data_IF_772426235894
#
_entry.id   IF_772426235894
#
_cell.length_a   1.000
_cell.length_b   1.000
_cell.length_c   1.000
_cell.angle_alpha   90.00
_cell.angle_beta   90.00
_cell.angle_gamma   90.00
#
_symmetry.space_group_name_H-M   'P 1'
#
loop_
_entity.id
_entity.type
_entity.pdbx_description
1 polymer ?
#
# COMPACT_ATOMS: atom_id res chain seq x y z
N UNK A 1 19.76 -11.79 -18.82
CA UNK A 1 21.20 -12.70 -18.30
C UNK A 1 21.82 -12.64 -19.29
N UNK A 2 22.96 -12.29 -19.76
CA UNK A 2 23.86 -12.26 -20.99
C UNK A 2 24.70 -13.41 -21.11
N UNK A 3 24.59 -14.12 -22.19
CA UNK A 3 25.60 -15.16 -22.11
C UNK A 3 26.86 -15.10 -22.55
N UNK A 4 27.79 -15.96 -22.17
CA UNK A 4 29.40 -15.82 -22.43
C UNK A 4 29.09 -16.73 -23.97
N UNK A 5 30.06 -16.26 -24.69
CA UNK A 5 30.27 -16.93 -25.91
C UNK A 5 31.12 -18.31 -25.60
N UNK A 6 31.24 -19.43 -26.31
CA UNK A 6 32.74 -20.28 -25.98
C UNK A 6 33.59 -20.34 -26.75
N UNK A 7 34.57 -19.73 -26.26
CA UNK A 7 36.18 -19.38 -27.15
C UNK A 7 36.26 -20.89 -27.94
N UNK A 8 37.16 -20.79 -29.15
CA UNK A 8 37.34 -21.54 -30.12
C UNK A 8 38.41 -22.52 -29.85
N UNK A 9 38.62 -23.37 -30.26
CA UNK A 9 39.55 -24.43 -29.98
C UNK A 9 40.87 -24.29 -29.27
N UNK A 10 41.70 -24.00 -28.40
CA UNK A 10 42.93 -23.63 -28.51
C UNK A 10 43.99 -24.38 -29.27
N UNK A 11 44.97 -23.83 -29.56
CA UNK A 11 46.00 -24.19 -30.17
C UNK A 11 46.61 -25.30 -29.12
N UNK A 12 47.22 -26.91 -29.82
CA UNK A 12 47.39 -27.57 -29.54
C UNK A 12 49.14 -27.77 -29.48
N UNK A 13 50.42 -28.10 -28.83
CA UNK A 13 51.25 -28.17 -29.23
C UNK A 13 52.02 -29.64 -30.21
N UNK A 14 50.69 -30.80 -30.22
CA UNK A 14 50.93 -31.56 -31.35
C UNK A 14 50.47 -31.31 -32.66
N UNK A 15 49.79 -29.84 -33.10
CA UNK A 15 48.99 -29.68 -33.62
C UNK A 15 50.43 -29.28 -35.28
N UNK A 16 49.88 -29.63 -36.45
CA UNK A 16 50.82 -29.18 -37.47
C UNK A 16 50.75 -27.63 -37.54
N UNK A 17 52.00 -26.99 -38.03
CA UNK A 17 52.00 -26.10 -37.99
C UNK A 17 51.41 -24.23 -38.55
N UNK A 18 50.87 -25.10 -39.59
CA UNK A 18 49.45 -24.93 -39.83
C UNK A 18 47.92 -24.66 -39.29
N UNK A 19 47.87 -25.69 -38.68
CA UNK A 19 46.45 -26.03 -37.57
C UNK A 19 47.21 -25.12 -36.40
N UNK A 20 48.30 -25.28 -35.64
CA UNK A 20 48.01 -24.22 -34.75
C UNK A 20 47.73 -22.90 -35.15
N UNK A 21 48.43 -22.07 -36.11
CA UNK A 21 48.48 -21.10 -36.11
C UNK A 21 47.11 -20.29 -36.43
N UNK A 22 45.80 -21.17 -37.26
CA UNK A 22 44.36 -21.22 -37.67
C UNK A 22 43.82 -21.08 -35.95
N UNK A 23 44.14 -21.62 -35.03
CA UNK A 23 43.92 -22.55 -34.07
C UNK A 23 44.08 -21.03 -33.05
N UNK A 24 45.29 -20.59 -33.05
CA UNK A 24 45.88 -19.25 -32.95
C UNK A 24 45.31 -17.99 -32.62
N UNK A 25 44.79 -17.48 -33.97
CA UNK A 25 44.56 -16.83 -34.45
C UNK A 25 43.04 -16.24 -34.28
N UNK A 26 42.41 -17.47 -34.33
CA UNK A 26 40.60 -17.66 -34.09
C UNK A 26 40.60 -17.33 -32.42
N UNK A 27 41.91 -18.18 -31.25
CA UNK A 27 41.28 -17.86 -30.05
C UNK A 27 41.40 -16.86 -29.95
N UNK A 28 42.67 -16.24 -30.30
CA UNK A 28 43.21 -14.65 -29.59
C UNK A 28 42.28 -13.76 -30.15
N UNK A 29 41.42 -13.81 -31.39
CA UNK A 29 40.67 -12.89 -31.86
C UNK A 29 39.19 -12.55 -31.02
N UNK A 30 38.30 -13.87 -30.44
CA UNK A 30 37.82 -14.42 -29.73
C UNK A 30 38.13 -13.54 -27.95
N UNK A 31 39.15 -13.28 -27.57
CA UNK A 31 39.58 -12.68 -26.07
C UNK A 31 38.64 -11.31 -25.92
N UNK A 32 38.50 -10.53 -27.02
CA UNK A 32 37.88 -8.47 -26.76
C UNK A 32 36.17 -9.07 -26.59
N UNK A 33 35.79 -9.98 -27.58
CA UNK A 33 34.74 -10.34 -27.38
C UNK A 33 34.15 -10.92 -25.82
N UNK A 34 34.83 -12.11 -25.75
CA UNK A 34 34.65 -12.27 -24.45
C UNK A 34 34.96 -11.96 -22.98
N UNK A 35 35.76 -10.96 -23.24
CA UNK A 35 36.31 -10.08 -22.28
C UNK A 35 35.12 -9.07 -21.81
N UNK A 36 34.32 -8.52 -23.24
CA UNK A 36 33.31 -7.81 -23.11
C UNK A 36 31.78 -8.33 -22.47
N UNK A 37 31.29 -9.55 -23.10
CA UNK A 37 30.55 -10.19 -22.40
C UNK A 37 30.65 -11.04 -20.65
N UNK A 38 32.08 -11.03 -20.57
CA UNK A 38 32.08 -11.41 -19.16
C UNK A 38 32.37 -9.74 -18.22
N UNK A 39 32.58 -8.93 -18.64
CA UNK A 39 32.07 -7.13 -17.86
C UNK A 39 30.60 -7.05 -17.93
N UNK A 40 30.12 -7.24 -19.15
CA UNK A 40 28.22 -6.84 -18.94
C UNK A 40 27.50 -8.23 -17.80
N UNK A 41 28.04 -9.39 -17.69
CA UNK A 41 27.92 -10.19 -16.86
C UNK A 41 28.16 -10.24 -15.38
N UNK A 42 29.12 -9.92 -15.33
CA UNK A 42 30.04 -8.98 -14.24
C UNK A 42 28.38 -7.70 -13.59
N UNK A 43 28.41 -6.63 -14.39
CA UNK A 43 27.43 -6.20 -14.20
C UNK A 43 26.48 -6.61 -13.82
N UNK A 44 25.34 -7.02 -14.03
CA UNK A 44 24.25 -8.19 -14.57
C UNK A 44 24.29 -8.34 -12.74
N UNK A 45 25.48 -9.29 -12.49
CA UNK A 45 25.24 -9.92 -10.79
C UNK A 45 25.28 -8.77 -9.76
N UNK A 46 26.46 -7.63 -10.46
CA UNK A 46 25.79 -6.53 -8.90
C UNK A 46 24.18 -6.25 -9.02
N UNK A 47 24.06 -5.76 -10.17
CA UNK A 47 22.50 -5.46 -9.77
C UNK A 47 21.54 -6.33 -9.93
N UNK A 48 21.60 -7.74 -10.02
CA UNK A 48 20.67 -8.81 -9.18
C UNK A 48 21.28 -8.11 -7.74
N UNK A 49 22.48 -8.80 -7.58
CA UNK A 49 22.96 -8.37 -6.00
C UNK A 49 21.85 -7.28 -5.26
N UNK A 50 22.09 -6.10 -5.68
CA UNK A 50 21.18 -4.92 -5.05
C UNK A 50 19.66 -5.06 -5.36
N UNK A 51 18.91 -5.46 -6.18
CA UNK A 51 17.71 -5.70 -6.17
C UNK A 51 17.26 -7.03 -5.35
N UNK A 52 18.44 -8.00 -5.30
CA UNK A 52 17.98 -8.65 -4.32
C UNK A 52 17.93 -8.72 -2.28
N UNK A 53 18.72 -7.50 -2.45
CA UNK A 53 18.79 -6.67 -1.53
C UNK A 53 17.72 -6.09 -1.20
N UNK A 54 17.65 -5.13 -2.25
CA UNK A 54 16.29 -4.40 -2.28
C UNK A 54 14.91 -5.43 -1.97
N UNK A 55 14.53 -6.38 -2.32
CA UNK A 55 13.39 -7.44 -2.10
C UNK A 55 13.21 -8.00 -0.96
N UNK A 56 14.44 -7.93 -0.17
CA UNK A 56 14.25 -8.37 1.31
C UNK A 56 13.83 -7.52 2.33
N UNK A 57 14.00 -5.97 1.97
CA UNK A 57 13.70 -4.77 2.87
C UNK A 57 12.29 -4.16 2.61
N UNK A 58 11.78 -4.98 1.40
CA UNK A 58 10.43 -4.97 0.68
C UNK A 58 9.75 -5.56 1.29
N UNK A 59 10.05 -6.75 1.57
CA UNK A 59 9.05 -8.21 2.24
C UNK A 59 9.24 -7.43 3.87
N UNK A 60 10.28 -7.22 4.39
CA UNK A 60 10.28 -6.89 5.81
C UNK A 60 8.95 -5.22 6.15
N UNK A 61 8.98 -4.61 5.35
CA UNK A 61 7.90 -3.63 5.06
C UNK A 61 6.49 -3.63 5.15
N UNK A 62 6.64 -4.84 4.06
CA UNK A 62 4.91 -5.52 3.72
C UNK A 62 4.36 -6.38 4.99
N UNK A 63 5.09 -7.08 5.49
CA UNK A 63 5.27 -7.88 7.04
C UNK A 63 4.86 -7.17 8.15
N UNK A 64 5.77 -6.11 8.29
CA UNK A 64 5.14 -5.05 9.02
C UNK A 64 3.59 -4.13 9.10
N UNK A 65 3.92 -3.80 7.58
CA UNK A 65 2.43 -3.10 7.60
C UNK A 65 1.13 -4.04 7.11
N UNK A 66 1.30 -5.72 7.39
CA UNK A 66 0.55 -6.47 7.89
C UNK A 66 -0.07 -6.77 9.18
N UNK A 67 0.89 -7.11 9.40
CA UNK A 67 0.67 -7.17 11.29
C UNK A 67 -0.16 -5.81 12.27
N UNK A 68 0.41 -4.89 11.46
CA UNK A 68 -0.63 -3.39 11.79
C UNK A 68 -1.68 -3.80 11.39
N UNK A 69 -2.11 -3.92 9.89
CA UNK A 69 -3.68 -4.16 9.57
C UNK A 69 -3.99 -5.07 9.90
N UNK A 70 -3.61 -6.05 11.03
CA UNK A 70 -4.41 -7.14 12.04
C UNK A 70 -5.06 -6.67 12.66
N UNK A 71 -3.63 -6.03 13.62
CA UNK A 71 -4.14 -5.08 14.70
C UNK A 71 -5.24 -4.56 14.93
N UNK A 72 -5.31 -3.71 13.91
CA UNK A 72 -6.35 -2.81 13.50
C UNK A 72 -7.56 -3.40 12.81
N UNK A 73 -7.80 -4.51 12.41
CA UNK A 73 -8.97 -5.05 12.17
C UNK A 73 -10.03 -5.86 13.36
N UNK A 74 -8.85 -6.19 14.01
CA UNK A 74 -9.31 -6.74 15.58
C UNK A 74 -9.71 -5.80 16.26
N UNK A 75 -9.15 -4.38 16.18
CA UNK A 75 -9.64 -3.78 17.24
C UNK A 75 -10.89 -2.95 16.57
N UNK A 76 -11.38 -2.77 14.91
CA UNK A 76 -12.13 -2.40 14.49
C UNK A 76 -13.46 -3.58 14.45
N UNK A 77 -13.47 -5.01 14.85
CA UNK A 77 -14.17 -5.52 14.91
C UNK A 77 -14.86 -5.72 16.49
N UNK A 78 -13.50 -5.42 17.23
CA UNK A 78 -14.22 -5.72 18.79
C UNK A 78 -15.55 -4.01 19.08
N UNK A 79 -14.62 -3.11 18.35
CA UNK A 79 -15.60 -1.79 18.11
C UNK A 79 -17.06 -2.22 17.20
N UNK A 80 -17.23 -2.65 16.43
CA UNK A 80 -18.34 -2.82 15.98
C UNK A 80 -19.05 -4.11 16.79
N UNK A 81 -18.60 -4.97 17.49
CA UNK A 81 -19.43 -5.85 17.91
C UNK A 81 -20.03 -5.14 19.56
N UNK A 82 -19.06 -4.09 20.25
CA UNK A 82 -20.02 -3.20 21.07
C UNK A 82 -20.65 -2.50 20.63
N UNK A 83 -20.71 -2.00 19.55
CA UNK A 83 -21.91 -0.87 18.99
C UNK A 83 -22.87 -1.61 18.88
N UNK A 84 -22.92 -2.75 17.42
CA UNK A 84 -23.94 -3.52 17.54
C UNK A 84 -24.93 -4.19 18.71
N UNK A 85 -24.03 -4.54 19.42
CA UNK A 85 -25.23 -5.00 21.08
C UNK A 85 -25.09 -3.62 22.39
N UNK A 86 -25.21 -2.34 21.64
CA UNK A 86 -25.04 -1.56 22.43
C UNK A 86 -26.78 -1.20 22.83
N UNK A 87 -27.26 -1.04 24.12
CA UNK A 87 -28.34 -1.38 24.35
C UNK A 87 -29.17 0.18 24.26
N UNK A 88 -30.73 0.25 24.31
CA UNK A 88 -31.16 2.31 24.53
C UNK A 88 -30.60 2.36 25.96
N UNK A 89 -29.71 3.24 25.51
CA UNK A 89 -29.63 4.56 27.02
C UNK A 89 -30.66 4.72 27.63
N UNK A 90 -30.86 4.25 28.84
CA UNK A 90 -31.41 4.98 30.24
C UNK A 90 -30.75 5.53 31.12
N UNK A 91 -31.38 6.43 31.92
CA UNK A 91 -30.97 7.40 32.72
C UNK A 91 -30.24 6.10 33.83
N UNK A 92 -29.34 6.76 34.35
CA UNK A 92 -28.66 5.90 34.85
C UNK A 92 -26.81 5.65 35.48
N UNK A 93 -26.11 4.84 35.96
CA UNK A 93 -24.49 5.03 35.46
C UNK A 93 -23.97 4.56 34.79
N UNK A 94 -23.45 5.06 34.45
CA UNK A 94 -22.19 4.22 33.08
C UNK A 94 -20.46 4.23 33.42
N UNK A 95 -20.09 3.20 33.72
CA UNK A 95 -18.12 3.00 33.10
C UNK A 95 -17.93 3.55 32.18
N UNK A 96 -16.61 4.53 32.18
CA UNK A 96 -16.40 4.49 31.13
C UNK A 96 -16.16 3.53 30.31
N UNK A 97 -15.95 3.97 28.79
CA UNK A 97 -15.87 3.55 27.94
C UNK A 97 -17.27 2.70 27.30
N UNK A 98 -18.24 2.57 28.29
CA UNK A 98 -19.64 1.60 28.32
C UNK A 98 -20.32 2.71 26.90
N UNK A 99 -21.09 1.85 25.96
CA UNK A 99 -21.50 1.68 24.83
C UNK A 99 -23.05 1.91 25.05
N UNK A 100 -24.03 3.16 24.73
CA UNK A 100 -25.08 3.41 24.46
C UNK A 100 -26.33 3.88 23.07
N UNK A 101 -27.02 3.39 22.87
CA UNK A 101 -27.96 4.19 21.87
C UNK A 101 -28.67 5.31 22.42
N UNK A 102 -28.46 6.43 21.33
CA UNK A 102 -29.58 7.15 22.17
C UNK A 102 -30.87 7.20 21.30
N UNK A 103 -31.66 7.01 22.13
CA UNK A 103 -33.20 6.96 21.87
C UNK A 103 -33.54 8.58 21.36
N UNK A 104 -33.39 9.75 21.57
CA UNK A 104 -33.38 10.93 20.94
C UNK A 104 -33.31 11.35 20.02
N UNK A 105 -31.53 10.35 19.08
CA UNK A 105 -31.35 10.72 17.49
C UNK A 105 -31.59 9.72 17.13
N UNK A 106 -31.19 8.12 17.45
CA UNK A 106 -30.76 6.91 16.97
C UNK A 106 -29.22 6.71 16.73
N UNK A 107 -28.23 7.82 17.54
CA UNK A 107 -26.82 7.51 17.34
C UNK A 107 -26.80 6.47 18.03
N UNK A 108 -25.24 6.07 18.02
CA UNK A 108 -24.83 5.36 19.40
C UNK A 108 -23.85 6.52 19.71
N UNK A 109 -23.43 6.17 21.21
CA UNK A 109 -22.62 7.01 21.92
C UNK A 109 -21.26 5.91 23.45
N UNK A 110 -20.18 6.76 23.33
CA UNK A 110 -19.37 6.21 24.39
C UNK A 110 -19.17 6.65 25.47
N UNK A 111 -19.33 6.54 26.36
CA UNK A 111 -18.81 7.08 27.72
C UNK A 111 -17.91 7.26 28.10
N UNK A 112 -17.37 8.85 28.55
CA UNK A 112 -16.10 9.18 28.80
C UNK A 112 -15.69 9.26 30.25
N UNK A 113 -14.23 9.02 30.69
CA UNK A 113 -13.82 8.98 31.74
C UNK A 113 -13.87 10.16 32.50
N UNK A 114 -14.48 10.51 33.61
CA UNK A 114 -14.01 8.90 34.26
C UNK A 114 -15.51 7.95 34.81
N UNK A 115 -16.32 8.00 33.97
CA UNK A 115 -17.62 7.27 34.05
C UNK A 115 -18.31 7.80 35.02
N UNK A 116 -19.63 7.51 35.11
CA UNK A 116 -20.62 7.81 36.81
C UNK A 116 -22.13 8.02 36.00
N UNK A 117 -23.01 8.87 37.11
CA UNK A 117 -24.20 9.24 36.75
C UNK A 117 -24.43 9.95 35.11
N UNK A 118 -25.18 9.38 34.67
CA UNK A 118 -25.87 9.60 33.05
C UNK A 118 -27.42 10.35 33.49
N UNK A 119 -27.50 11.40 33.83
CA UNK A 119 -29.08 12.02 33.83
C UNK A 119 -30.18 12.28 32.92
N UNK A 120 -28.73 13.02 31.92
CA UNK A 120 -29.09 13.22 30.65
C UNK A 120 -28.29 12.25 28.92
N UNK A 121 -29.44 12.26 28.23
CA UNK A 121 -29.36 11.68 26.82
C UNK A 121 -28.18 12.13 26.42
N UNK A 122 -27.46 11.07 25.92
CA UNK A 122 -25.74 11.23 25.72
C UNK A 122 -26.07 12.10 24.22
N UNK A 123 -26.85 12.33 23.74
CA UNK A 123 -27.63 13.25 22.66
C UNK A 123 -27.07 14.62 23.01
N UNK A 124 -27.08 14.84 24.24
CA UNK A 124 -27.38 16.42 25.00
C UNK A 124 -26.21 16.52 25.53
N UNK A 125 -25.29 15.25 26.23
CA UNK A 125 -24.45 15.08 26.67
C UNK A 125 -22.85 15.18 26.33
N UNK A 126 -23.01 16.38 25.28
CA UNK A 126 -21.50 16.08 25.09
C UNK A 126 -20.26 16.72 26.32
N UNK A 127 -20.47 16.33 27.25
CA UNK A 127 -19.11 16.73 28.34
C UNK A 127 -18.91 15.12 28.78
N UNK A 128 -19.92 14.28 29.11
CA UNK A 128 -19.71 13.29 29.56
C UNK A 128 -19.50 11.57 28.49
N UNK A 129 -20.22 12.41 27.03
CA UNK A 129 -20.72 11.49 25.68
C UNK A 129 -19.82 11.93 24.92
N UNK A 130 -19.20 11.08 23.63
CA UNK A 130 -18.81 11.34 22.43
C UNK A 130 -19.84 10.16 21.65
N UNK A 131 -19.57 10.97 20.30
CA UNK A 131 -20.67 9.90 19.54
C UNK A 131 -19.45 8.96 18.96
N UNK A 132 -20.18 7.65 19.26
CA UNK A 132 -19.64 6.43 19.22
C UNK A 132 -19.18 6.25 17.80
N UNK A 133 -18.37 6.94 17.07
CA UNK A 133 -17.55 6.73 15.34
C UNK A 133 -17.30 5.73 15.46
N UNK A 134 -17.54 5.38 14.04
CA UNK A 134 -17.39 3.78 13.54
C UNK A 134 -15.76 4.44 13.43
N UNK A 135 -15.08 3.47 13.69
CA UNK A 135 -13.56 3.57 13.78
C UNK A 135 -13.32 4.97 12.62
N UNK A 136 -12.60 5.73 13.21
CA UNK A 136 -12.05 7.07 12.26
C UNK A 136 -10.89 6.37 11.46
N UNK A 137 -10.49 7.12 9.98
CA UNK A 137 -9.44 6.05 9.06
C UNK A 137 -8.40 5.98 9.71
N UNK A 138 -7.67 4.73 9.76
CA UNK A 138 -6.71 3.84 10.02
C UNK A 138 -5.40 4.99 9.21
N UNK A 139 -4.70 5.94 9.60
CA UNK A 139 -3.45 6.11 9.30
C UNK A 139 -2.46 5.04 8.97
N UNK A 140 -2.15 5.53 7.32
CA UNK A 140 -0.61 4.13 6.88
C UNK A 140 -0.10 4.53 6.15
N UNK A 141 1.17 4.59 6.74
CA UNK A 141 2.34 5.77 5.56
C UNK A 141 2.68 4.63 4.60
N UNK A 142 2.84 5.08 3.33
CA UNK A 142 2.96 4.08 2.35
C UNK A 142 4.50 4.19 1.67
N UNK A 143 5.10 3.45 1.86
CA UNK A 143 6.89 3.85 1.57
C UNK A 143 7.48 3.27 0.11
N UNK A 144 6.68 1.98 -0.05
CA UNK A 144 6.72 1.23 -1.39
C UNK A 144 6.41 2.02 -2.75
N UNK A 145 6.97 1.67 -3.89
CA UNK A 145 6.56 2.08 -5.35
C UNK A 145 5.26 2.47 -5.31
N UNK A 146 4.38 0.94 -5.11
CA UNK A 146 3.39 0.91 -5.27
C UNK A 146 3.11 0.30 -4.10
N UNK A 147 1.53 -0.04 -3.24
CA UNK A 147 0.60 0.18 -2.79
C UNK A 147 -0.93 -0.35 -2.69
N UNK A 148 -1.40 -0.87 -2.49
CA UNK A 148 -3.36 -1.08 -2.63
C UNK A 148 -3.71 -0.01 -1.13
N UNK A 149 -4.80 0.39 -2.05
CA UNK A 149 -5.90 0.86 -1.15
C UNK A 149 -6.48 -0.09 -0.53
N UNK A 150 -6.87 0.30 1.02
CA UNK A 150 -7.67 -0.13 1.66
C UNK A 150 -9.20 0.92 2.39
N UNK A 151 -10.40 -0.08 2.57
CA UNK A 151 -11.48 0.84 2.89
C UNK A 151 -10.61 1.15 4.30
N UNK A 152 -11.58 2.44 4.71
CA UNK A 152 -11.30 2.86 5.95
C UNK A 152 -9.97 3.18 6.61
N UNK A 153 -9.10 3.55 5.37
CA UNK A 153 -7.70 3.67 5.84
C UNK A 153 -7.46 5.43 4.70
N UNK A 154 -6.26 6.21 5.38
CA UNK A 154 -5.87 7.09 5.36
C UNK A 154 -4.17 7.15 4.59
N UNK A 155 -4.13 6.93 3.53
CA UNK A 155 -2.74 6.61 2.85
C UNK A 155 -1.89 8.01 2.41
N UNK A 156 -0.54 7.66 3.47
CA UNK A 156 0.54 8.75 3.27
C UNK A 156 1.16 8.73 2.23
N UNK A 157 1.47 8.89 1.12
CA UNK A 157 2.09 8.15 -0.12
C UNK A 157 3.81 8.79 0.23
N UNK A 158 5.01 8.23 0.57
CA UNK A 158 6.05 9.09 1.06
C UNK A 158 7.08 7.83 0.60
N UNK A 159 6.60 7.55 -0.66
CA UNK A 159 7.98 6.75 -1.72
C UNK A 159 8.97 8.08 -2.62
N UNK A 160 9.97 7.77 -2.81
CA UNK A 160 10.72 8.75 -3.16
C UNK A 160 10.83 9.29 -4.61
N UNK A 161 10.48 8.13 -4.76
CA UNK A 161 9.71 8.07 -6.27
C UNK A 161 8.60 8.74 -6.64
N UNK A 162 7.79 8.31 -8.15
CA UNK A 162 6.60 8.54 -8.62
C UNK A 162 5.68 7.26 -7.54
N UNK A 163 4.48 7.15 -7.02
CA UNK A 163 4.24 6.65 -6.41
C UNK A 163 2.37 5.93 -6.35
N UNK A 164 2.31 4.86 -7.17
CA UNK A 164 1.32 4.51 -7.10
C UNK A 164 0.28 3.88 -6.06
N UNK A 165 -0.45 4.38 -6.12
CA UNK A 165 -1.99 3.77 -5.07
C UNK A 165 -2.90 2.79 -5.61
N UNK A 166 -3.20 1.98 -5.45
CA UNK A 166 -4.19 0.85 -6.29
C UNK A 166 -5.76 0.71 -5.83
N UNK A 167 -6.60 1.03 -6.27
CA UNK A 167 -7.43 1.50 -5.98
C UNK A 167 -8.64 -0.01 -4.93
N UNK A 168 -9.32 -0.07 -4.26
CA UNK A 168 -9.93 -1.47 -4.24
C UNK A 168 -10.74 -2.06 -5.35
N UNK A 169 -10.21 -2.97 -5.81
CA UNK A 169 -10.93 -4.31 -7.25
C UNK A 169 -12.53 -4.04 -6.60
N UNK A 170 -13.21 -4.23 -5.70
CA UNK A 170 -14.42 -4.90 -5.49
C UNK A 170 -15.10 -3.95 -4.03
N UNK A 171 -15.23 -2.35 -4.46
CA UNK A 171 -15.92 -1.85 -3.46
C UNK A 171 -17.45 -1.96 -3.20
N UNK A 172 -17.95 -1.51 -1.95
CA UNK A 172 -19.45 -1.74 -2.36
C UNK A 172 -20.10 -0.37 -2.11
N UNK A 173 -21.15 0.03 -2.13
CA UNK A 173 -21.35 1.52 -1.59
C UNK A 173 -21.47 1.99 -0.79
N UNK A 174 -20.55 3.23 -0.25
CA UNK A 174 -20.36 4.15 0.86
C UNK A 174 -19.06 3.51 1.17
N UNK A 175 -18.15 2.84 0.65
CA UNK A 175 -16.93 2.58 0.73
C UNK A 175 -15.58 3.80 1.20
N UNK A 176 -15.16 4.10 1.61
CA UNK A 176 -14.06 5.36 1.47
C UNK A 176 -12.75 5.04 1.80
N UNK A 177 -11.74 5.56 0.96
CA UNK A 177 -10.87 5.47 1.48
C UNK A 177 -10.18 7.18 1.41
N UNK A 178 -9.06 7.47 1.89
CA UNK A 178 -8.31 8.85 2.18
C UNK A 178 -6.54 8.73 1.47
N UNK A 179 -6.72 9.34 0.82
CA UNK A 179 -5.09 9.24 0.31
C UNK A 179 -4.31 10.60 0.55
N UNK A 180 -3.23 10.68 0.75
CA UNK A 180 -2.23 12.47 0.97
C UNK A 180 -1.30 12.21 0.41
N UNK A 181 -0.73 13.32 -0.45
CA UNK A 181 0.65 13.23 -1.11
C UNK A 181 1.67 13.92 0.27
N UNK A 182 2.72 12.76 0.45
CA UNK A 182 3.56 13.16 1.82
C UNK A 182 4.97 13.28 1.23
N UNK A 183 5.57 12.39 -0.36
CA UNK A 183 6.19 12.75 -0.81
C UNK A 183 6.52 13.81 -1.44
N UNK A 184 6.30 15.07 -1.41
CA UNK A 184 6.05 16.32 -1.95
C UNK A 184 6.23 16.65 -3.97
N UNK A 185 5.64 15.28 -4.01
CA UNK A 185 5.56 14.92 -5.50
C UNK A 185 3.90 14.82 -6.11
N UNK A 186 4.55 15.78 -7.49
CA UNK A 186 3.09 15.77 -8.52
C UNK A 186 2.98 14.68 -9.55
N UNK A 187 3.58 13.65 -9.73
CA UNK A 187 3.35 12.15 -10.62
C UNK A 187 3.29 10.96 -9.79
N UNK A 188 2.58 11.26 -8.43
CA UNK A 188 1.90 10.03 -7.54
C UNK A 188 0.52 10.12 -8.19
N UNK A 189 0.04 8.92 -8.50
CA UNK A 189 -0.99 8.54 -9.03
C UNK A 189 -2.19 7.37 -8.67
N UNK A 190 -3.22 7.28 -8.27
CA UNK A 190 -4.51 6.44 -8.18
C UNK A 190 -4.64 5.10 -9.58
N UNK A 191 -4.34 3.90 -9.47
CA UNK A 191 -4.63 3.44 -10.71
C UNK A 191 -6.38 2.26 -10.09
N UNK A 192 -7.09 2.39 -10.88
CA UNK A 192 -8.70 2.29 -10.94
C UNK A 192 -9.01 0.50 -11.04
N UNK A 193 -7.98 -0.31 -11.34
CA UNK A 193 -8.34 -1.26 -11.73
C UNK A 193 -9.23 -1.45 -12.44
N UNK A 194 -9.98 -0.59 -13.51
CA UNK A 194 -10.87 -0.71 -14.25
C UNK A 194 -12.45 0.15 -13.60
N UNK A 195 -12.33 0.67 -12.54
CA UNK A 195 -13.53 1.23 -11.72
C UNK A 195 -14.03 2.95 -12.51
N UNK A 196 -14.76 3.81 -12.72
CA UNK A 196 -14.89 4.98 -12.92
C UNK A 196 -14.68 5.62 -11.59
N UNK A 197 -14.31 7.18 -12.30
CA UNK A 197 -13.88 7.93 -11.57
C UNK A 197 -14.80 9.20 -12.01
N UNK A 198 -16.00 9.69 -10.83
CA UNK A 198 -16.98 10.73 -11.02
C UNK A 198 -17.96 10.34 -12.35
N UNK A 199 -17.91 8.83 -13.03
CA UNK A 199 -18.98 8.85 -14.31
C UNK A 199 -18.15 8.45 -15.41
N UNK A 200 -16.87 8.49 -15.35
CA UNK A 200 -15.33 8.85 -16.52
C UNK A 200 -14.77 7.44 -16.09
N UNK A 201 -14.40 6.76 -17.75
CA UNK A 201 -13.45 5.59 -17.65
C UNK A 201 -11.96 5.62 -17.46
N UNK A 202 -10.88 5.83 -16.28
CA UNK A 202 -9.79 6.51 -16.50
C UNK A 202 -8.95 4.91 -15.59
N UNK A 203 -8.02 4.57 -16.58
CA UNK A 203 -6.99 3.80 -16.22
C UNK A 203 -6.14 4.30 -14.72
N UNK A 204 -5.53 5.31 -14.69
CA UNK A 204 -5.49 6.00 -13.67
C UNK A 204 -5.33 7.63 -13.34
N UNK A 205 -5.54 8.19 -11.98
CA UNK A 205 -5.93 9.59 -11.80
C UNK A 205 -4.32 10.26 -11.44
N UNK A 206 -3.82 10.75 -11.83
CA UNK A 206 -2.66 11.73 -11.59
C UNK A 206 -3.24 12.44 -10.19
N UNK A 207 -2.25 12.80 -9.08
CA UNK A 207 -2.04 13.53 -7.97
C UNK A 207 -1.00 15.01 -8.42
N UNK A 208 -1.75 16.06 -8.85
CA UNK A 208 -0.87 16.89 -9.63
C UNK A 208 -0.45 17.77 -8.50
N UNK A 209 -1.13 17.73 -7.38
CA UNK A 209 -0.79 18.87 -6.27
C UNK A 209 0.00 18.19 -5.24
N UNK A 210 1.53 18.53 -4.91
CA UNK A 210 2.55 17.96 -4.00
C UNK A 210 1.65 17.80 -2.80
N UNK A 211 1.06 17.93 -2.27
CA UNK A 211 0.07 17.98 -0.76
C UNK A 211 -1.42 18.12 -1.09
N UNK A 212 -1.80 17.23 -2.28
CA UNK A 212 -3.47 16.85 -2.90
C UNK A 212 -3.84 15.76 -1.47
N UNK A 213 -4.82 16.01 -1.15
CA UNK A 213 -5.52 15.26 -0.04
C UNK A 213 -6.84 14.96 -0.57
N UNK A 214 -7.58 13.49 -0.56
CA UNK A 214 -8.11 13.12 -1.12
C UNK A 214 -9.37 12.34 -0.37
N UNK A 215 -10.71 12.61 -0.16
CA UNK A 215 -11.45 11.59 0.18
C UNK A 215 -12.15 11.00 -0.75
N UNK A 216 -12.30 9.33 -0.90
CA UNK A 216 -12.68 8.29 -1.88
C UNK A 216 -14.03 7.76 -1.95
N UNK A 217 -15.04 8.10 -2.32
CA UNK A 217 -16.12 7.55 -2.22
C UNK A 217 -16.69 6.66 -2.95
N UNK A 218 -16.96 5.27 -3.06
CA UNK A 218 -17.30 4.49 -3.99
C UNK A 218 -19.20 4.64 -4.00
N UNK A 219 -19.14 5.27 -4.82
CA UNK A 219 -20.95 5.46 -5.54
C UNK A 219 -21.93 4.48 -6.24
N UNK A 220 -21.52 3.00 -6.31
CA UNK A 220 -21.80 2.20 -7.17
C UNK A 220 -21.16 2.32 -8.79
N UNK A 221 -21.58 1.25 -9.44
CA UNK A 221 -20.84 1.15 -10.92
C UNK A 221 -21.63 2.56 -11.63
N UNK A 222 -22.15 3.08 -11.44
CA UNK A 222 -22.73 4.04 -12.99
C UNK A 222 -21.83 5.26 -12.91
N UNK A 223 -21.31 5.72 -11.56
CA UNK A 223 -20.37 6.62 -11.21
C UNK A 223 -19.01 6.27 -11.01
N UNK A 224 -18.69 5.39 -10.34
CA UNK A 224 -17.69 4.87 -9.63
C UNK A 224 -17.35 5.24 -8.30
N UNK A 225 -15.90 5.85 -8.36
CA UNK A 225 -15.20 6.59 -7.20
C UNK A 225 -15.98 8.32 -7.11
N UNK A 226 -16.20 8.82 -5.86
CA UNK A 226 -16.35 9.72 -5.96
C UNK A 226 -15.05 10.70 -5.30
N UNK A 227 -14.67 11.48 -5.99
CA UNK A 227 -13.12 12.48 -5.18
C UNK A 227 -13.64 13.90 -5.69
#
# INVERSE_FOLDING_TARGET
>A
MSTIDPLPPPPDPSDSASIFNSKAFAFFGALPAFQEQTNVVAGEMEDNRDEAAQSVIDAAAEHAAAEASALIAQGAATTAAMNAGAASWVSGSYVTGAVAYSPSNGLIYRRKAPGGASPTDPAADPTNWNVAVIAAPVYRPETGASANAEVNVDHGLRYAGAQELVMPAAPAVGDIFWVRVENGRTDSYLTTGGAKINGEVMATLTLDDPYAALACRYTGSSYGWSI
#
